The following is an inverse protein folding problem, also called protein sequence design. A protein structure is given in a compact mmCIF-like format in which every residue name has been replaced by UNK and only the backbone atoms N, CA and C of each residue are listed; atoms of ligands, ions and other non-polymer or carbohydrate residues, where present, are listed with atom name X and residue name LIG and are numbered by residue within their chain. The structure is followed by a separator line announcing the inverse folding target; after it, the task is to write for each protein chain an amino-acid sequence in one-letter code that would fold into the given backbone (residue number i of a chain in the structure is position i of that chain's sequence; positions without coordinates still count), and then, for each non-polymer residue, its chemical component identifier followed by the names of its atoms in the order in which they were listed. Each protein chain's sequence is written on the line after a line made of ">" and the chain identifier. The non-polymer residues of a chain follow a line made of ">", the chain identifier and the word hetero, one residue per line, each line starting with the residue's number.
data_IF_096058629768
#
_entry.id   IF_096058629768
#
_cell.length_a   1.000
_cell.length_b   1.000
_cell.length_c   1.000
_cell.angle_alpha   90.00
_cell.angle_beta   90.00
_cell.angle_gamma   90.00
#
_symmetry.space_group_name_H-M   'P 1'
#
loop_
_entity.id
_entity.type
_entity.pdbx_description
1 polymer ?
#
# COMPACT_ATOMS: atom_id res chain seq x y z
N UNK A 1 -3.92 -0.76 -14.58
CA UNK A 1 -4.33 0.64 -14.16
C UNK A 1 -5.19 0.55 -12.87
N UNK A 2 -4.28 0.91 -11.53
CA UNK A 2 -4.76 0.37 -10.66
C UNK A 2 -6.05 1.29 -10.10
N UNK A 3 -6.82 1.06 -9.13
CA UNK A 3 -7.91 1.83 -8.81
C UNK A 3 -7.72 2.95 -7.74
N UNK A 4 -8.59 3.24 -7.64
CA UNK A 4 -8.31 4.66 -6.82
C UNK A 4 -7.84 4.03 -4.77
N UNK A 5 -8.29 2.63 -4.95
CA UNK A 5 -8.05 2.40 -3.24
C UNK A 5 -6.53 1.40 -3.09
N UNK A 6 -6.40 1.24 -4.67
CA UNK A 6 -4.67 0.49 -4.99
C UNK A 6 -3.67 2.19 -4.88
N UNK A 7 -4.46 2.83 -5.84
CA UNK A 7 -4.17 4.47 -5.53
C UNK A 7 -3.60 4.57 -4.18
N UNK A 8 -4.30 5.16 -3.33
CA UNK A 8 -4.38 5.67 -2.33
C UNK A 8 -3.34 4.81 -1.06
N UNK A 9 -3.54 3.29 -1.36
CA UNK A 9 -2.77 2.21 -0.17
C UNK A 9 -1.14 2.21 -0.51
N UNK A 10 -0.62 2.28 -1.67
CA UNK A 10 0.36 2.99 -2.83
C UNK A 10 1.07 4.19 -2.59
N UNK A 11 0.31 5.43 -2.37
CA UNK A 11 0.57 7.07 -2.21
C UNK A 11 1.24 7.01 -0.74
N UNK A 12 0.33 5.99 0.37
CA UNK A 12 0.74 6.49 1.86
C UNK A 12 2.31 5.49 1.86
N UNK A 13 2.27 4.55 1.02
CA UNK A 13 3.39 3.87 1.29
C UNK A 13 4.84 3.93 0.46
N UNK A 14 4.56 5.26 -0.70
CA UNK A 14 5.61 5.71 -0.46
C UNK A 14 5.73 6.99 0.11
N UNK A 15 4.79 8.14 0.00
CA UNK A 15 4.58 9.35 1.44
C UNK A 15 5.85 8.81 2.72
N UNK A 16 5.14 7.89 3.24
CA UNK A 16 5.56 7.04 4.71
C UNK A 16 7.22 6.76 4.45
N UNK A 17 7.85 5.91 3.85
CA UNK A 17 8.80 5.39 3.07
C UNK A 17 8.95 4.49 3.92
N UNK A 18 8.23 3.97 4.66
CA UNK A 18 8.18 2.77 6.15
C UNK A 18 7.98 1.75 5.26
N UNK A 19 7.98 0.12 5.89
CA UNK A 19 7.58 -0.63 6.04
C UNK A 19 6.77 -0.81 6.94
N UNK A 20 5.26 -0.89 6.59
CA UNK A 20 3.45 -1.26 7.13
C UNK A 20 3.04 -2.44 7.75
N UNK A 21 2.51 -2.50 8.73
CA UNK A 21 1.42 -4.06 8.50
C UNK A 21 0.36 -3.35 7.85
N UNK A 22 -0.54 -4.01 7.54
CA UNK A 22 -2.05 -3.68 6.85
C UNK A 22 -2.80 -2.82 8.38
N UNK A 23 -2.99 -3.31 9.35
CA UNK A 23 -3.59 -1.70 10.43
C UNK A 23 -3.01 -0.85 10.18
N UNK A 24 -2.03 -0.34 10.43
CA UNK A 24 -1.70 0.90 10.38
C UNK A 24 -1.76 1.36 9.53
N UNK A 25 -2.00 0.40 8.00
CA UNK A 25 -2.56 1.33 6.94
C UNK A 25 -3.60 1.72 6.78
N UNK A 26 -4.15 0.54 6.90
CA UNK A 26 -5.65 1.13 7.18
C UNK A 26 -6.25 2.27 7.98
N UNK A 27 -5.77 2.43 9.35
CA UNK A 27 -6.24 3.19 9.86
C UNK A 27 -5.37 5.03 9.63
N UNK A 28 -4.43 4.93 9.31
CA UNK A 28 -4.19 6.47 9.03
C UNK A 28 -4.93 6.34 7.47
N UNK A 29 -5.32 5.82 6.41
CA UNK A 29 -6.05 6.07 5.45
C UNK A 29 -7.59 6.34 5.87
N UNK A 30 -8.40 5.77 7.14
CA UNK A 30 -8.98 6.42 7.38
C UNK A 30 -9.23 7.65 8.29
N UNK A 31 -7.69 8.05 8.54
CA UNK A 31 -7.70 9.27 9.04
C UNK A 31 -7.76 10.49 8.35
N UNK A 32 -7.51 9.80 7.22
CA UNK A 32 -7.24 10.84 6.10
C UNK A 32 -8.60 10.65 4.88
N UNK A 33 -9.75 10.32 6.07
CA UNK A 33 -10.85 10.47 5.11
C UNK A 33 -11.60 9.15 4.26
N UNK A 34 -10.97 8.17 3.38
CA UNK A 34 -10.82 7.13 3.44
C UNK A 34 -12.03 5.80 4.32
N UNK A 35 -12.95 5.19 3.04
CA UNK A 35 -14.32 4.33 3.92
C UNK A 35 -13.81 3.05 3.41
N UNK A 36 -12.54 2.74 2.66
CA UNK A 36 -12.79 1.39 2.49
C UNK A 36 -12.39 0.50 3.80
N UNK A 37 -13.04 -1.20 3.52
CA UNK A 37 -12.44 -1.43 4.85
C UNK A 37 -11.23 -2.15 5.24
N UNK A 38 -10.56 -2.69 5.87
CA UNK A 38 -9.10 -3.41 5.98
C UNK A 38 -8.91 -4.60 5.09
N UNK A 39 -10.31 -5.59 4.83
CA UNK A 39 -10.16 -6.13 3.78
C UNK A 39 -9.61 -6.08 2.47
N UNK A 40 -10.22 -4.83 2.07
CA UNK A 40 -9.75 -3.78 0.69
C UNK A 40 -8.40 -3.64 0.56
N UNK A 41 -7.81 -3.24 2.09
CA UNK A 41 -6.16 -2.62 1.93
C UNK A 41 -5.72 -4.40 2.29
N UNK A 42 -5.59 -5.36 2.46
CA UNK A 42 -5.44 -6.31 2.65
C UNK A 42 -5.26 -6.63 0.79
N UNK A 43 -6.28 -7.14 0.23
CA UNK A 43 -6.67 -7.30 -1.09
C UNK A 43 -5.25 -6.26 -2.46
N UNK A 44 -5.81 -5.05 -1.76
CA UNK A 44 -4.97 -3.92 -2.42
C UNK A 44 -3.31 -4.28 -2.82
N UNK A 45 -3.05 -4.63 -1.48
CA UNK A 45 -1.55 -5.31 -1.30
C UNK A 45 -0.93 -5.98 -1.51
N UNK A 46 -2.11 -7.08 -1.60
CA UNK A 46 -1.84 -8.30 -2.39
C UNK A 46 -1.41 -8.11 -4.11
N UNK A 47 -3.01 -6.98 -4.55
CA UNK A 47 -2.45 -6.53 -6.20
C UNK A 47 -1.52 -5.55 -6.30
N UNK A 48 -0.96 -4.88 -5.16
CA UNK A 48 0.27 -4.40 -5.78
C UNK A 48 1.74 -4.82 -5.71
N UNK A 49 1.54 -6.20 -4.74
CA UNK A 49 2.72 -7.07 -4.46
C UNK A 49 2.80 -7.43 -6.14
N UNK A 50 1.78 -8.51 -6.61
CA UNK A 50 1.52 -9.32 -7.85
C UNK A 50 1.76 -8.11 -9.07
N UNK A 51 1.87 -6.97 -9.23
CA UNK A 51 1.93 -5.99 -10.40
C UNK A 51 3.47 -5.18 -9.62
N UNK A 52 4.19 -5.75 -8.88
CA UNK A 52 5.54 -5.00 -8.64
C UNK A 52 5.62 -3.08 -8.19
N UNK A 53 4.32 -3.33 -7.88
CA UNK A 53 4.48 -1.59 -7.22
C UNK A 53 4.83 -1.65 -5.56
N UNK A 54 4.61 -2.88 -4.64
CA UNK A 54 5.08 -2.99 -3.54
C UNK A 54 5.76 -4.12 -2.99
N UNK A 55 6.50 -4.36 -2.19
CA UNK A 55 6.76 -5.70 -1.75
C UNK A 55 6.88 -6.24 -0.18
N UNK A 56 6.67 -7.66 -0.09
CA UNK A 56 6.49 -8.01 1.31
C UNK A 56 8.03 -8.12 1.77
N UNK A 57 7.94 -7.61 3.24
CA UNK A 57 9.78 -7.13 3.68
C UNK A 57 9.39 -7.98 5.22
N UNK A 58 10.41 -8.23 5.80
CA UNK A 58 10.97 -8.72 7.20
C UNK A 58 10.65 -10.46 7.01
N UNK A 59 10.79 -11.03 6.15
CA UNK A 59 10.38 -11.90 5.82
C UNK A 59 8.86 -12.95 5.70
N UNK A 60 7.81 -12.19 5.12
CA UNK A 60 6.53 -11.88 5.22
C UNK A 60 5.90 -12.21 5.94
N UNK A 61 6.17 -11.24 7.37
CA UNK A 61 5.74 -11.09 8.53
C UNK A 61 4.32 -9.93 8.48
N UNK A 62 3.77 -9.99 7.01
CA UNK A 62 3.17 -9.00 6.91
C UNK A 62 3.14 -7.48 7.10
N UNK A 63 4.41 -7.27 6.53
CA UNK A 63 4.87 -6.06 6.49
C UNK A 63 5.23 -5.64 4.74
N UNK A 64 4.75 -4.20 4.30
CA UNK A 64 4.98 -3.93 3.20
C UNK A 64 5.74 -2.61 3.20
N UNK A 65 6.53 -2.40 1.86
CA UNK A 65 6.61 -1.17 1.54
C UNK A 65 6.98 -1.22 -0.12
N UNK A 66 6.59 0.19 -0.31
CA UNK A 66 6.73 0.86 -1.94
C UNK A 66 8.28 0.04 -2.46
N UNK A 67 7.37 -0.37 -3.62
CA UNK A 67 9.08 -0.97 -4.70
C UNK A 67 9.24 -0.11 -5.51
N UNK A 68 10.84 0.21 -6.22
CA UNK A 68 11.11 0.90 -7.00
C UNK A 68 9.73 1.49 -7.85
N UNK A 69 9.39 0.39 -9.09
CA UNK A 69 8.25 0.96 -9.92
C UNK A 69 6.98 1.73 -9.43
N UNK A 70 6.56 1.04 -8.17
CA UNK A 70 5.54 2.16 -7.18
C UNK A 70 6.26 3.66 -6.93
N UNK A 71 7.31 3.72 -6.24
CA UNK A 71 7.65 5.25 -6.38
C UNK A 71 7.69 6.10 -7.93
N UNK A 72 8.11 5.45 -9.11
CA UNK A 72 8.05 6.19 -9.96
C UNK A 72 6.50 6.24 -10.74
N UNK A 73 5.89 5.42 -10.10
CA UNK A 73 4.60 5.84 -10.85
C UNK A 73 3.67 6.92 -9.88
N UNK A 74 4.17 7.22 -8.75
CA UNK A 74 3.30 8.33 -7.42
C UNK A 74 3.97 9.37 -8.47
N UNK A 75 5.41 9.60 -8.56
CA UNK A 75 6.07 10.83 -8.94
C UNK A 75 5.62 11.69 -10.28
N UNK A 76 5.35 10.72 -10.84
CA UNK A 76 4.68 10.87 -12.17
C UNK A 76 3.20 11.74 -12.35
#
# INVERSE_FOLDING_TARGET
>A
MLDFRAEAVLELLVDSELALPPTPIHENLRLDGETFSKRTVHRKLGLLVEEGYAERVLNGKGYYRAAEPGYELVEE
#
